data_IF_887942338230
#
_entry.id   IF_887942338230
#
_cell.length_a   1.000
_cell.length_b   1.000
_cell.length_c   1.000
_cell.angle_alpha   90.00
_cell.angle_beta   90.00
_cell.angle_gamma   90.00
#
_symmetry.space_group_name_H-M   'P 1'
#
loop_
_entity.id
_entity.type
_entity.pdbx_description
1 polymer ?
#
# COMPACT_ATOMS: atom_id res chain seq x y z
N UNK A 1 19.36 12.23 5.70
CA UNK A 1 18.10 12.02 6.17
C UNK A 1 18.01 10.04 5.41
N UNK A 2 17.26 9.71 5.63
CA UNK A 2 16.67 8.30 4.57
C UNK A 2 15.83 8.61 3.96
N UNK A 3 15.58 9.03 2.77
CA UNK A 3 14.55 9.37 1.92
C UNK A 3 13.73 8.04 1.43
N UNK A 4 12.70 7.31 2.06
CA UNK A 4 12.25 6.24 1.36
C UNK A 4 11.00 6.55 1.25
N UNK A 5 10.29 6.42 0.22
CA UNK A 5 8.77 6.28 -0.16
C UNK A 5 8.42 5.08 0.27
N UNK A 6 6.63 4.89 0.50
CA UNK A 6 6.30 3.98 1.31
C UNK A 6 4.94 3.47 0.87
N UNK A 7 4.31 2.37 0.26
CA UNK A 7 3.48 2.10 0.16
C UNK A 7 2.36 1.37 0.88
N UNK A 8 1.40 2.16 1.48
CA UNK A 8 0.74 1.32 2.47
C UNK A 8 -0.64 0.48 2.05
N UNK A 9 -1.38 -0.56 2.25
CA UNK A 9 -2.24 -1.26 1.87
C UNK A 9 -3.22 -1.30 3.30
N UNK A 10 -4.64 -1.00 3.29
CA UNK A 10 -5.30 -0.58 4.48
C UNK A 10 -6.57 -0.98 3.51
N UNK A 11 -7.40 -1.60 4.94
CA UNK A 11 -9.18 -1.86 4.75
C UNK A 11 -9.71 -0.73 4.90
N UNK A 12 -10.79 -0.33 4.47
CA UNK A 12 -11.85 0.39 5.08
C UNK A 12 -13.30 -0.01 5.56
N UNK A 13 -13.58 0.03 7.12
CA UNK A 13 -14.86 -0.61 7.19
C UNK A 13 -15.47 0.19 7.91
N UNK A 14 -16.96 0.44 8.18
CA UNK A 14 -17.30 1.65 8.88
C UNK A 14 -17.40 2.73 9.31
N UNK A 15 -16.10 3.23 8.05
CA UNK A 15 -15.89 4.68 8.06
C UNK A 15 -14.29 4.82 8.84
N UNK A 16 -13.66 3.58 9.44
CA UNK A 16 -12.45 3.75 10.01
C UNK A 16 -11.54 2.97 9.22
N UNK A 17 -10.26 3.24 9.02
CA UNK A 17 -9.08 3.00 7.62
C UNK A 17 -8.03 1.51 9.10
N UNK A 18 -8.52 0.62 8.25
CA UNK A 18 -6.96 -0.68 8.83
C UNK A 18 -5.52 -0.64 8.08
N UNK A 19 -4.83 -0.47 8.76
CA UNK A 19 -3.62 -0.79 7.89
C UNK A 19 -3.18 -2.43 8.31
N UNK A 20 -3.02 -2.66 7.02
CA UNK A 20 -2.82 -4.20 6.82
C UNK A 20 -1.36 -4.54 6.90
N UNK A 21 -0.74 -3.98 6.13
CA UNK A 21 0.11 -3.63 5.53
C UNK A 21 1.33 -2.70 5.04
N UNK A 22 2.84 -2.16 5.38
CA UNK A 22 3.66 -1.31 4.28
C UNK A 22 4.79 -1.80 3.47
N UNK A 23 5.23 -0.93 2.81
CA UNK A 23 6.36 -1.30 2.26
C UNK A 23 7.17 -0.25 1.85
N UNK A 24 8.45 -0.13 2.16
CA UNK A 24 9.26 1.02 2.13
C UNK A 24 10.76 0.45 1.03
N UNK A 25 11.06 1.43 0.20
CA UNK A 25 11.51 1.63 -0.82
C UNK A 25 12.57 2.79 -1.09
N UNK A 26 13.70 2.68 -1.23
CA UNK A 26 14.69 3.70 -0.93
C UNK A 26 14.63 4.34 -2.55
N UNK A 27 14.02 3.44 -3.25
CA UNK A 27 14.03 3.77 -4.39
C UNK A 27 12.23 4.75 -5.01
N UNK A 28 11.99 5.20 -5.05
CA UNK A 28 10.83 6.11 -5.42
C UNK A 28 9.56 5.34 -6.34
N UNK A 29 10.80 5.17 -7.42
CA UNK A 29 10.58 4.40 -8.70
C UNK A 29 9.52 3.50 -9.05
N UNK A 30 10.22 2.12 -8.21
CA UNK A 30 9.60 0.85 -7.62
C UNK A 30 8.22 0.95 -7.40
N UNK A 31 8.19 1.71 -6.17
CA UNK A 31 6.85 1.85 -5.64
C UNK A 31 5.53 2.25 -6.06
N UNK A 32 6.03 3.12 -6.78
CA UNK A 32 5.71 3.62 -7.87
C UNK A 32 4.86 3.41 -9.31
N UNK A 33 5.79 2.27 -9.94
CA UNK A 33 5.86 1.44 -10.65
C UNK A 33 4.88 0.18 -10.25
N UNK A 34 5.00 0.03 -8.62
CA UNK A 34 4.02 -0.83 -8.68
C UNK A 34 2.30 -0.21 -8.39
N UNK A 35 2.55 0.92 -7.54
CA UNK A 35 0.95 1.85 -7.52
C UNK A 35 0.30 1.48 -8.72
N UNK A 36 1.39 1.88 -9.87
CA UNK A 36 0.46 2.38 -11.20
C UNK A 36 -0.19 1.21 -11.94
N UNK A 37 0.77 0.03 -11.59
CA UNK A 37 0.71 -1.18 -12.19
C UNK A 37 -0.25 -1.98 -11.54
N UNK A 38 -0.73 -2.10 -10.18
CA UNK A 38 -1.97 -2.49 -9.16
C UNK A 38 -3.20 -2.17 -9.99
N UNK A 39 -3.79 -2.95 -10.55
CA UNK A 39 -5.42 -2.59 -11.20
C UNK A 39 -6.34 -1.96 -10.07
N UNK A 40 -7.09 -0.96 -10.65
CA UNK A 40 -7.99 -0.09 -9.62
C UNK A 40 -9.53 -0.90 -9.38
N UNK A 41 -10.15 -1.58 -8.49
CA UNK A 41 -11.07 -2.44 -8.18
C UNK A 41 -12.23 -1.06 -8.30
N UNK A 42 -13.41 -2.08 -9.33
CA UNK A 42 -15.10 -1.43 -10.02
C UNK A 42 -15.43 -1.81 -8.80
N UNK A 43 -15.37 -2.21 -7.17
CA UNK A 43 -16.38 -1.96 -6.47
C UNK A 43 -15.94 -0.76 -5.65
N UNK A 44 -17.15 -0.32 -5.80
CA UNK A 44 -17.61 1.33 -5.11
C UNK A 44 -18.39 0.92 -3.92
N UNK A 45 -17.60 0.60 -2.83
CA UNK A 45 -17.88 -0.04 -2.04
C UNK A 45 -17.59 1.29 -0.79
N UNK A 46 -18.66 2.16 -0.64
CA UNK A 46 -18.59 3.40 -0.14
C UNK A 46 -18.08 3.55 1.54
N UNK A 47 -18.31 2.06 2.40
CA UNK A 47 -18.21 1.79 3.51
C UNK A 47 -17.64 0.56 4.14
N UNK A 48 -16.62 -0.24 2.86
CA UNK A 48 -16.09 -1.13 2.68
C UNK A 48 -14.58 -1.46 1.94
N UNK A 49 -13.65 -2.19 1.85
CA UNK A 49 -13.28 -2.50 1.20
C UNK A 49 -11.44 -2.04 0.90
N UNK A 50 -10.75 -2.45 -0.10
CA UNK A 50 -8.69 -2.69 0.19
C UNK A 50 -8.86 -1.42 -0.65
N UNK A 51 -7.24 -0.87 0.48
CA UNK A 51 -6.95 0.41 -0.47
C UNK A 51 -5.92 0.28 -0.22
N UNK A 52 -4.95 1.31 -1.84
CA UNK A 52 -3.54 1.18 -2.01
C UNK A 52 -3.52 2.74 -1.93
N UNK A 53 -2.33 3.69 -0.97
CA UNK A 53 -2.21 4.60 -0.76
C UNK A 53 -0.53 4.55 -1.00
N UNK A 54 -0.12 5.60 -1.85
CA UNK A 54 1.70 5.78 -1.99
C UNK A 54 1.75 7.13 -1.09
N UNK A 55 2.93 7.16 -0.45
CA UNK A 55 3.73 7.63 0.31
C UNK A 55 4.83 8.65 -0.48
N UNK A 56 5.08 9.87 -0.48
CA UNK A 56 6.66 10.55 -1.10
C UNK A 56 7.26 10.21 0.31
N UNK A 57 8.85 10.34 -0.01
CA UNK A 57 9.96 10.61 1.12
C UNK A 57 9.56 11.74 2.10
N UNK A 58 9.17 12.63 1.94
CA UNK A 58 8.32 13.46 3.31
C UNK A 58 7.30 12.36 4.09
N UNK A 59 6.58 11.16 3.50
CA UNK A 59 5.88 10.66 3.96
C UNK A 59 4.30 11.41 4.18
N UNK A 60 4.43 12.30 3.06
CA UNK A 60 2.86 12.98 2.23
C UNK A 60 2.51 11.88 1.35
N UNK A 61 1.36 11.44 1.59
CA UNK A 61 0.02 10.78 0.85
C UNK A 61 0.17 11.95 -0.68
N UNK A 62 0.61 10.60 -1.86
CA UNK A 62 0.47 11.32 -2.86
C UNK A 62 -0.35 10.50 -3.86
N UNK A 63 -0.65 9.92 -3.51
CA UNK A 63 -2.01 8.71 -3.80
C UNK A 63 -2.46 8.17 -3.40
N UNK A 64 -3.80 7.59 -3.67
CA UNK A 64 -4.56 6.39 -2.93
C UNK A 64 -5.74 6.20 -4.16
N UNK A 65 -5.73 5.15 -3.88
CA UNK A 65 -6.73 4.35 -5.06
C UNK A 65 -7.61 2.50 -4.35
N UNK A 66 -8.88 2.59 -4.40
CA UNK A 66 -9.76 1.38 -4.35
C UNK A 66 -8.81 -0.56 -5.08
N UNK A 67 -8.56 -0.67 -4.73
CA UNK A 67 -7.95 -2.39 -5.03
C UNK A 67 -8.86 -3.33 -4.55
N UNK A 68 -8.80 -4.52 -5.53
CA UNK A 68 -9.12 -5.76 -5.30
C UNK A 68 -8.70 -6.64 -3.53
N UNK A 69 -9.42 -7.42 -3.06
CA UNK A 69 -8.85 -8.08 -2.43
C UNK A 69 -7.81 -8.67 -2.61
N UNK A 70 -7.93 -9.38 -3.72
CA UNK A 70 -6.68 -10.31 -4.78
C UNK A 70 -5.69 -9.31 -5.14
N UNK A 71 -5.63 -8.12 -5.55
CA UNK A 71 -4.61 -7.62 -4.90
C UNK A 71 -3.80 -7.14 -4.00
N UNK A 72 -4.87 -6.78 -3.00
CA UNK A 72 -4.39 -6.62 -1.90
C UNK A 72 -3.33 -7.73 -1.08
N UNK A 73 -3.91 -9.07 -1.24
CA UNK A 73 -3.34 -10.20 -0.93
C UNK A 73 -2.40 -10.12 -1.84
N UNK A 74 -1.72 -10.15 -3.18
CA UNK A 74 -0.54 -10.08 -3.65
C UNK A 74 0.29 -9.01 -3.27
N UNK A 75 -0.40 -7.44 -2.56
CA UNK A 75 0.46 -6.88 -2.17
C UNK A 75 1.37 -7.18 -0.98
N UNK A 76 0.09 -7.52 -0.35
CA UNK A 76 0.95 -7.89 1.02
C UNK A 76 1.79 -9.23 1.10
N UNK A 77 1.75 -10.21 0.26
CA UNK A 77 2.51 -10.86 0.21
C UNK A 77 3.91 -10.94 -0.41
N UNK A 78 3.96 -9.58 -1.30
CA UNK A 78 4.93 -9.28 -2.02
C UNK A 78 5.88 -8.61 -1.17
N UNK A 79 4.98 -7.73 -0.32
CA UNK A 79 5.95 -6.81 1.07
C UNK A 79 5.99 -6.98 2.30
N UNK A 80 5.06 -8.01 2.71
CA UNK A 80 5.18 -8.51 4.60
C UNK A 80 6.49 -9.22 4.51
N UNK A 81 7.39 -9.43 3.52
CA UNK A 81 8.87 -9.99 3.90
C UNK A 81 9.53 -8.68 4.32
N UNK A 82 9.58 -7.81 4.43
CA UNK A 82 10.20 -6.29 4.78
C UNK A 82 10.02 -6.38 6.25
N UNK A 83 8.64 -6.44 6.75
CA UNK A 83 8.61 -6.38 8.05
C UNK A 83 9.57 -7.97 9.07
N UNK A 84 9.76 -8.69 8.62
CA UNK A 84 10.38 -9.75 8.74
C UNK A 84 12.47 -9.91 9.04
N UNK A 85 12.67 -8.25 9.01
CA UNK A 85 14.04 -8.20 9.07
C UNK A 85 14.37 -8.06 10.61
N UNK A 86 13.81 -9.36 11.37
CA UNK A 86 14.52 -9.38 12.54
C UNK A 86 15.56 -10.49 12.27
N UNK A 87 16.73 -10.05 12.74
CA UNK A 87 17.87 -11.19 12.92
C UNK A 87 17.62 -12.40 12.00
N UNK A 88 19.04 -13.03 11.70
CA UNK A 88 19.77 -13.93 11.93
C UNK A 88 21.55 -13.90 10.91
#
# INVERSE_FOLDING_TARGET
>A
MITQSMIKVWYRVSGEKVLLGEAHSEHVSDLVSTWLAAPIADNDTPNGGYRMSLFDDDGKSIGEKDISFKTAEYLLEKYANLSRSGCV
#
